data_IF_379284476796
#
_entry.id   IF_379284476796
#
_cell.length_a   1.000
_cell.length_b   1.000
_cell.length_c   1.000
_cell.angle_alpha   90.00
_cell.angle_beta   90.00
_cell.angle_gamma   90.00
#
_symmetry.space_group_name_H-M   'P 1'
#
loop_
_entity.id
_entity.type
_entity.pdbx_description
1 polymer ?
#
# COMPACT_ATOMS: atom_id res chain seq x y z
N UNK A 1 -9.85 33.88 13.23
CA UNK A 1 -8.46 34.43 12.39
C UNK A 1 -9.14 34.42 10.80
N UNK A 2 -8.77 35.24 10.33
CA UNK A 2 -9.15 35.33 8.42
C UNK A 2 -9.03 33.67 8.34
N UNK A 3 -10.06 33.61 7.54
CA UNK A 3 -9.85 32.34 7.22
C UNK A 3 -8.95 32.11 5.83
N UNK A 4 -8.04 30.92 5.37
CA UNK A 4 -7.11 30.70 4.53
C UNK A 4 -7.76 29.91 3.64
N UNK A 5 -6.97 30.30 2.20
CA UNK A 5 -7.14 29.74 1.13
C UNK A 5 -6.17 28.57 0.75
N UNK A 6 -6.69 27.24 1.02
CA UNK A 6 -5.41 26.04 0.98
C UNK A 6 -5.54 25.54 -0.22
N UNK A 7 -4.55 25.72 -1.28
CA UNK A 7 -4.52 24.20 -2.12
C UNK A 7 -3.88 23.06 -2.24
N UNK A 8 -4.50 22.00 -2.67
CA UNK A 8 -4.12 20.71 -2.90
C UNK A 8 -3.68 19.83 -3.65
N UNK A 9 -2.74 19.64 -4.22
CA UNK A 9 -1.40 19.05 -4.84
C UNK A 9 -1.46 17.49 -4.93
N UNK A 10 -2.01 16.12 -5.35
CA UNK A 10 -1.43 15.22 -5.61
C UNK A 10 -0.69 14.98 -6.84
N UNK A 11 0.22 15.00 -6.43
CA UNK A 11 1.76 15.09 -7.52
C UNK A 11 1.29 13.45 -8.15
N UNK A 12 1.06 12.60 -7.69
CA UNK A 12 0.91 11.08 -8.60
C UNK A 12 -0.31 11.11 -9.27
N UNK A 13 -1.40 11.41 -8.61
CA UNK A 13 -2.37 11.30 -9.27
C UNK A 13 -3.24 9.95 -9.98
N UNK A 14 -2.66 8.99 -9.38
CA UNK A 14 -2.90 7.52 -9.68
C UNK A 14 -4.02 6.99 -9.46
N UNK A 15 -4.95 7.49 -9.60
CA UNK A 15 -6.27 6.46 -9.31
C UNK A 15 -6.89 6.25 -8.24
N UNK A 16 -6.06 6.62 -6.96
CA UNK A 16 -5.83 6.19 -5.56
C UNK A 16 -6.27 7.27 -4.75
N UNK A 17 -7.09 7.53 -3.95
CA UNK A 17 -7.07 8.69 -3.02
C UNK A 17 -5.50 9.10 -2.00
N UNK A 18 -5.13 10.23 -2.10
CA UNK A 18 -4.05 10.31 -1.02
C UNK A 18 -4.82 10.78 0.25
N UNK A 19 -4.22 9.89 0.99
CA UNK A 19 -4.85 10.05 2.73
C UNK A 19 -4.35 11.30 3.72
N UNK A 20 -3.01 11.50 3.35
CA UNK A 20 -2.34 12.68 3.37
C UNK A 20 -3.13 13.83 3.50
N UNK A 21 -3.56 13.87 1.65
CA UNK A 21 -4.48 15.81 1.63
C UNK A 21 -5.85 15.10 1.85
N UNK A 22 -6.13 14.24 1.95
CA UNK A 22 -7.90 13.81 2.79
C UNK A 22 -8.12 14.50 4.32
N UNK A 23 -7.18 14.24 5.08
CA UNK A 23 -6.58 14.90 6.41
C UNK A 23 -6.35 15.93 6.29
N UNK A 24 -5.40 16.46 5.71
CA UNK A 24 -5.45 18.01 5.06
C UNK A 24 -6.37 18.80 4.83
N UNK A 25 -7.59 18.04 4.10
CA UNK A 25 -8.46 18.81 3.87
C UNK A 25 -8.95 18.81 4.90
N UNK A 26 -9.47 17.75 5.84
CA UNK A 26 -9.96 17.54 6.51
C UNK A 26 -10.01 18.79 7.75
N UNK A 27 -8.90 19.19 8.13
CA UNK A 27 -8.26 19.78 9.25
C UNK A 27 -8.39 20.91 8.99
N UNK A 28 -8.10 21.83 7.64
CA UNK A 28 -8.52 22.70 7.26
C UNK A 28 -9.71 23.22 7.01
N UNK A 29 -10.65 22.33 6.75
CA UNK A 29 -12.00 23.03 6.56
C UNK A 29 -12.83 22.50 8.00
N UNK A 30 -12.05 22.14 9.18
CA UNK A 30 -12.33 21.89 10.44
C UNK A 30 -12.03 23.72 11.06
N UNK A 31 -11.12 24.12 10.72
CA UNK A 31 -10.45 25.60 10.81
C UNK A 31 -11.20 26.48 9.83
N UNK A 32 -12.13 25.95 9.01
CA UNK A 32 -13.10 27.24 8.47
C UNK A 32 -12.38 27.77 7.30
N UNK A 33 -10.89 26.79 6.62
CA UNK A 33 -10.09 27.64 5.91
C UNK A 33 -11.33 26.89 4.30
N UNK A 34 -10.52 27.75 2.93
CA UNK A 34 -11.11 27.43 1.78
C UNK A 34 -9.58 26.43 1.45
N UNK A 35 -10.80 24.93 1.25
CA UNK A 35 -9.56 24.06 0.60
C UNK A 35 -10.49 23.00 -0.49
N UNK A 36 -9.16 23.77 -1.60
CA UNK A 36 -9.63 23.15 -3.13
C UNK A 36 -8.36 22.58 -3.53
N UNK A 37 -8.43 21.79 -4.55
CA UNK A 37 -7.41 21.27 -5.89
C UNK A 37 -6.68 22.77 -6.43
N UNK A 38 -5.64 22.91 -6.07
CA UNK A 38 -4.92 24.15 -7.09
C UNK A 38 -5.16 23.77 -8.24
N UNK A 39 -5.33 24.98 -8.82
CA UNK A 39 -5.92 25.20 -10.66
C UNK A 39 -4.79 25.81 -11.18
N UNK A 40 -3.98 26.80 -10.85
CA UNK A 40 -3.04 27.59 -11.11
C UNK A 40 -2.35 28.68 -10.57
N UNK A 41 -1.23 29.39 -11.11
CA UNK A 41 -0.27 30.13 -10.52
C UNK A 41 -1.09 31.87 -10.76
N UNK A 42 -2.42 32.23 -11.83
CA UNK A 42 -3.15 33.19 -11.84
C UNK A 42 -4.06 33.69 -10.23
N UNK A 43 -3.99 32.14 -9.02
CA UNK A 43 -5.20 32.29 -8.16
C UNK A 43 -3.96 32.16 -7.05
N UNK A 44 -4.36 33.11 -6.03
CA UNK A 44 -3.31 33.31 -4.84
C UNK A 44 -3.77 32.32 -3.93
N UNK A 45 -2.95 31.64 -3.35
CA UNK A 45 -2.85 31.06 -1.55
C UNK A 45 -2.19 31.20 -0.43
N UNK A 46 -2.64 31.22 0.04
CA UNK A 46 -1.97 31.41 1.78
C UNK A 46 -0.82 29.89 2.14
N UNK A 47 -1.32 28.77 1.51
CA UNK A 47 -0.77 27.77 1.70
C UNK A 47 -0.80 26.19 0.59
N UNK A 48 0.00 26.07 0.14
CA UNK A 48 0.03 24.93 -1.16
C UNK A 48 0.44 23.66 -0.38
N UNK A 49 -0.29 22.97 -0.41
CA UNK A 49 -0.04 21.09 0.09
C UNK A 49 0.16 20.35 -1.01
N UNK A 50 1.63 19.99 -1.41
CA UNK A 50 2.03 18.49 -2.50
C UNK A 50 2.58 17.07 -1.66
N UNK A 51 1.41 16.75 -2.35
CA UNK A 51 1.96 15.16 -1.96
C UNK A 51 2.30 14.08 -3.10
N UNK A 52 3.45 13.56 -2.95
CA UNK A 52 4.10 12.83 -3.86
C UNK A 52 4.76 11.52 -2.95
N UNK A 53 3.50 10.09 -3.23
CA UNK A 53 3.80 8.95 -2.89
C UNK A 53 5.35 8.17 -3.56
N UNK A 54 5.07 8.01 -4.92
CA UNK A 54 6.27 7.43 -5.59
C UNK A 54 7.44 8.42 -6.02
N UNK A 55 8.80 7.87 -5.94
CA UNK A 55 9.62 8.08 -6.22
C UNK A 55 10.05 8.64 -7.78
N UNK A 56 11.02 9.72 -7.98
CA UNK A 56 10.56 10.29 -9.14
C UNK A 56 11.22 9.25 -10.74
N UNK A 57 11.62 8.13 -9.83
CA UNK A 57 11.60 7.25 -11.43
C UNK A 57 10.32 6.76 -11.81
N UNK A 58 9.32 6.26 -10.73
CA UNK A 58 8.17 6.02 -11.53
C UNK A 58 7.24 7.17 -11.66
N UNK A 59 7.02 8.34 -10.55
CA UNK A 59 6.22 9.49 -10.98
C UNK A 59 7.16 10.97 -10.84
N UNK A 60 7.50 11.23 -11.71
CA UNK A 60 8.35 12.98 -12.10
C UNK A 60 7.82 13.83 -11.21
N UNK A 61 8.22 14.32 -10.51
CA UNK A 61 8.14 15.72 -9.99
C UNK A 61 7.46 16.86 -10.50
N UNK A 62 6.67 17.58 -10.59
CA UNK A 62 5.95 18.79 -11.10
C UNK A 62 6.79 20.16 -10.37
N UNK A 63 6.48 21.51 -11.24
CA UNK A 63 6.80 22.55 -10.71
C UNK A 63 6.24 23.18 -9.24
N UNK A 64 6.95 24.14 -7.89
CA UNK A 64 6.02 24.22 -7.41
C UNK A 64 5.44 25.78 -8.16
N UNK A 65 3.63 25.77 -7.27
CA UNK A 65 3.22 26.96 -7.55
C UNK A 65 3.86 28.31 -7.41
N UNK A 66 3.93 29.19 -7.91
CA UNK A 66 4.75 30.41 -8.12
C UNK A 66 3.93 31.94 -6.99
N UNK A 67 2.43 31.61 -6.85
CA UNK A 67 1.95 31.93 -6.23
C UNK A 67 1.14 31.42 -4.87
N UNK A 68 1.67 31.25 -4.40
CA UNK A 68 1.41 30.73 -2.98
C UNK A 68 2.10 31.28 -1.98
N UNK A 69 1.86 31.58 -0.68
CA UNK A 69 2.54 32.19 0.49
C UNK A 69 4.03 31.08 1.21
N UNK A 70 3.18 29.92 0.95
CA UNK A 70 3.85 28.96 1.09
C UNK A 70 3.70 27.90 0.77
N UNK A 71 4.63 27.18 0.10
CA UNK A 71 4.73 25.84 -0.53
C UNK A 71 5.04 24.66 0.77
N UNK A 72 4.05 23.65 1.49
CA UNK A 72 4.43 22.22 1.63
C UNK A 72 4.66 21.06 1.00
N UNK A 73 6.26 20.19 0.73
CA UNK A 73 6.10 18.83 0.45
C UNK A 73 5.92 18.40 1.33
N UNK A 74 5.41 16.74 1.01
CA UNK A 74 5.22 15.44 1.87
C UNK A 74 4.95 14.41 1.09
N UNK A 75 5.06 13.58 1.86
CA UNK A 75 5.03 12.01 1.16
C UNK A 75 6.44 11.52 0.73
N UNK A 76 6.40 10.04 0.59
CA UNK A 76 7.27 8.96 0.89
C UNK A 76 8.23 9.09 -0.62
N UNK A 77 7.27 9.53 -1.72
CA UNK A 77 8.55 9.90 -3.20
C UNK A 77 9.40 11.46 -2.59
N UNK A 78 9.00 11.86 -1.98
CA UNK A 78 10.01 13.13 -1.52
C UNK A 78 11.19 13.02 -0.65
N UNK A 79 11.27 11.77 -0.09
CA UNK A 79 12.05 11.41 0.89
C UNK A 79 13.20 10.17 0.00
N UNK A 80 12.66 9.34 -1.16
CA UNK A 80 13.55 8.68 -2.18
C UNK A 80 14.09 9.53 -3.05
N UNK A 81 15.34 9.18 -3.27
CA UNK A 81 16.27 9.35 -4.09
C UNK A 81 17.07 8.35 -5.07
N UNK A 82 17.66 8.80 -6.07
CA UNK A 82 18.70 7.55 -6.61
C UNK A 82 20.61 7.78 -6.63
N UNK A 83 20.72 6.96 -5.61
CA UNK A 83 22.10 6.43 -5.43
C UNK A 83 22.76 5.25 -6.22
N UNK A 84 23.60 5.26 -7.39
CA UNK A 84 24.35 4.02 -8.13
C UNK A 84 23.11 3.69 -8.85
N UNK A 85 22.04 4.66 -9.10
CA UNK A 85 21.04 3.83 -9.78
C UNK A 85 19.74 2.62 -8.50
N UNK A 86 19.97 2.77 -7.43
CA UNK A 86 19.05 2.70 -6.83
C UNK A 86 18.28 3.40 -6.03
N UNK A 87 17.22 2.69 -5.26
CA UNK A 87 16.29 4.15 -4.24
C UNK A 87 17.00 3.88 -2.91
N UNK A 88 17.46 4.95 -2.61
CA UNK A 88 17.57 5.14 -1.03
C UNK A 88 16.60 6.49 -0.59
N UNK A 89 16.58 5.85 0.98
CA UNK A 89 15.65 6.99 1.63
C UNK A 89 16.20 7.59 2.74
N UNK A 90 16.16 9.17 2.52
CA UNK A 90 16.27 10.00 3.31
C UNK A 90 15.24 10.30 4.30
N UNK A 91 15.98 9.83 5.53
CA UNK A 91 15.07 10.02 6.89
C UNK A 91 15.16 11.52 7.22
N UNK A 92 16.25 12.49 6.59
CA UNK A 92 15.80 13.69 6.94
C UNK A 92 14.66 14.58 6.42
N UNK A 93 14.44 14.23 4.96
CA UNK A 93 13.26 14.27 4.50
C UNK A 93 11.78 14.17 4.76
N UNK A 94 11.14 12.85 5.62
CA UNK A 94 10.74 12.61 6.54
C UNK A 94 9.92 13.43 7.14
N UNK A 95 8.84 14.33 6.84
CA UNK A 95 8.30 14.95 7.42
C UNK A 95 6.95 14.49 7.69
N UNK A 96 6.35 14.01 9.48
CA UNK A 96 5.42 13.38 9.40
C UNK A 96 4.12 14.24 9.65
N UNK A 97 2.90 14.14 9.31
CA UNK A 97 1.86 15.27 9.31
C UNK A 97 1.95 15.43 10.87
N UNK A 98 1.54 16.65 11.53
CA UNK A 98 1.16 17.03 12.88
C UNK A 98 0.22 16.43 13.18
N UNK A 99 -0.07 16.38 14.62
CA UNK A 99 -0.83 15.04 15.35
C UNK A 99 -2.02 14.96 15.01
N UNK A 100 -2.15 16.46 14.80
CA UNK A 100 -3.67 17.32 15.01
C UNK A 100 -4.29 17.06 13.45
N UNK A 101 -2.99 16.97 12.27
CA UNK A 101 -3.95 16.45 11.14
C UNK A 101 -3.68 15.09 11.04
N UNK A 102 -3.27 14.38 11.47
CA UNK A 102 -2.71 12.85 11.16
C UNK A 102 -3.99 11.92 11.89
N UNK A 103 -4.52 12.57 12.84
CA UNK A 103 -5.48 12.13 13.78
C UNK A 103 -7.11 12.60 12.55
N UNK A 104 -7.07 13.41 12.14
CA UNK A 104 -8.02 13.57 11.37
C UNK A 104 -9.34 12.46 10.27
N UNK A 105 -10.67 12.42 10.89
CA UNK A 105 -10.96 11.56 9.89
C UNK A 105 -10.72 12.11 8.45
N UNK A 106 -10.31 11.11 7.55
CA UNK A 106 -9.93 11.62 6.01
C UNK A 106 -11.30 12.37 5.44
N UNK A 107 -11.23 13.31 4.73
CA UNK A 107 -12.08 14.18 3.75
C UNK A 107 -12.42 13.24 2.50
N UNK A 108 -13.81 12.17 2.55
CA UNK A 108 -13.60 11.66 1.30
C UNK A 108 -14.24 12.33 0.40
N UNK A 109 -14.92 13.82 0.41
CA UNK A 109 -15.70 14.52 -0.36
C UNK A 109 -14.42 14.91 -1.22
N UNK A 110 -13.35 14.94 -0.98
CA UNK A 110 -12.26 15.60 -1.86
C UNK A 110 -11.60 14.67 -3.06
N UNK A 111 -12.45 13.38 -2.89
CA UNK A 111 -12.44 11.93 -3.58
C UNK A 111 -13.82 11.87 -4.34
N UNK A 112 -14.77 12.17 -4.60
CA UNK A 112 -16.06 12.04 -4.76
C UNK A 112 -16.25 10.37 -5.61
N UNK A 113 -15.20 10.08 -6.58
CA UNK A 113 -14.97 9.48 -7.38
C UNK A 113 -14.96 7.38 -6.75
N UNK A 114 -14.27 7.62 -5.43
CA UNK A 114 -14.29 6.65 -4.51
C UNK A 114 -15.46 6.66 -3.41
N UNK A 115 -15.92 5.40 -3.37
CA UNK A 115 -16.91 4.94 -2.64
C UNK A 115 -16.55 4.35 -1.60
N UNK A 116 -15.21 3.60 -0.99
CA UNK A 116 -14.73 2.94 -0.09
C UNK A 116 -14.06 3.82 0.91
N UNK A 117 -14.02 3.46 2.24
CA UNK A 117 -13.19 3.79 3.06
C UNK A 117 -11.66 3.91 2.99
N UNK A 118 -10.67 4.67 3.56
CA UNK A 118 -9.44 4.36 3.18
C UNK A 118 -8.61 4.75 4.56
N UNK A 119 -7.50 3.81 4.94
CA UNK A 119 -7.14 4.72 6.24
C UNK A 119 -6.44 3.27 6.46
N UNK A 120 -5.22 3.22 7.62
CA UNK A 120 -4.60 2.48 8.54
C UNK A 120 -4.88 2.67 10.38
N UNK A 121 -4.72 1.02 10.37
CA UNK A 121 -4.86 1.16 11.82
C UNK A 121 -3.66 0.70 12.92
N UNK A 122 -2.78 0.31 12.03
CA UNK A 122 -1.55 0.25 12.31
C UNK A 122 -0.22 1.14 11.59
N UNK A 123 0.28 0.82 12.41
CA UNK A 123 2.24 1.78 11.54
C UNK A 123 3.40 1.13 11.89
N UNK A 124 4.39 0.80 10.95
CA UNK A 124 5.55 0.21 11.29
C UNK A 124 5.67 -1.38 11.32
N UNK A 125 6.54 -1.80 10.82
CA UNK A 125 7.14 -3.20 10.76
C UNK A 125 8.56 -3.82 11.30
N UNK A 126 8.48 -4.90 11.59
CA UNK A 126 9.66 -5.37 12.44
C UNK A 126 10.40 -6.10 11.54
N UNK A 127 10.26 -6.61 10.20
CA UNK A 127 10.77 -7.14 8.92
C UNK A 127 11.99 -6.63 8.69
N UNK A 128 12.30 -5.37 8.29
CA UNK A 128 13.29 -4.60 8.13
C UNK A 128 14.15 -5.55 6.76
N UNK A 129 13.04 -5.83 5.72
CA UNK A 129 13.27 -6.32 4.09
C UNK A 129 14.18 -5.30 3.82
N UNK A 130 15.25 -5.21 3.12
CA UNK A 130 16.77 -4.70 2.42
C UNK A 130 15.75 -3.90 1.38
N UNK A 131 14.87 -4.46 0.79
CA UNK A 131 13.90 -3.37 -0.55
C UNK A 131 13.20 -2.63 -0.11
N UNK A 132 12.80 -2.42 1.53
CA UNK A 132 11.61 -2.13 1.81
C UNK A 132 11.94 -0.73 2.61
N UNK A 133 11.14 0.51 2.70
CA UNK A 133 11.71 1.44 2.89
C UNK A 133 10.44 1.81 4.18
N UNK A 134 9.02 0.98 4.49
CA UNK A 134 8.89 1.07 5.64
C UNK A 134 9.10 1.13 7.05
N UNK A 135 10.43 0.32 7.12
CA UNK A 135 10.93 0.23 8.83
C UNK A 135 12.11 1.45 8.63
N UNK A 136 12.14 2.31 8.06
CA UNK A 136 13.16 3.40 8.11
C UNK A 136 12.38 4.80 8.23
N UNK A 137 10.87 4.50 7.33
CA UNK A 137 9.52 5.24 7.28
C UNK A 137 8.97 5.49 8.62
N UNK A 138 8.24 4.48 9.06
CA UNK A 138 7.00 4.16 9.74
C UNK A 138 7.93 3.67 11.22
N UNK A 139 9.27 2.85 11.08
CA UNK A 139 9.27 2.42 12.47
C UNK A 139 9.62 0.69 12.25
N UNK A 140 10.43 0.43 13.23
CA UNK A 140 10.43 -1.01 13.13
C UNK A 140 9.59 -1.74 14.86
N UNK A 141 8.73 -1.32 14.98
CA UNK A 141 7.22 -1.56 15.54
C UNK A 141 6.13 -1.65 15.27
N UNK A 142 5.25 -2.12 15.11
CA UNK A 142 3.62 -2.28 14.61
C UNK A 142 3.05 -1.61 15.75
N UNK A 143 2.43 -0.43 16.04
CA UNK A 143 1.76 0.41 16.70
C UNK A 143 0.59 0.55 16.49
N UNK A 144 -0.58 0.97 17.35
CA UNK A 144 -1.56 1.34 16.69
C UNK A 144 -1.81 2.77 16.51
N UNK A 145 -2.60 3.19 15.62
CA UNK A 145 -3.18 4.91 15.01
C UNK A 145 -4.05 5.23 14.99
N UNK A 146 -5.12 3.84 14.79
CA UNK A 146 -6.39 4.34 14.66
C UNK A 146 -7.17 3.00 15.08
N UNK A 147 -8.68 3.63 15.15
CA UNK A 147 -9.73 2.14 15.14
C UNK A 147 -10.50 2.69 13.98
N UNK A 148 -11.23 1.67 13.49
CA UNK A 148 -11.89 1.34 12.30
C UNK A 148 -13.14 2.45 12.11
N UNK A 149 -13.71 2.70 13.26
CA UNK A 149 -14.48 3.94 13.65
C UNK A 149 -14.28 5.48 13.70
N UNK A 150 -12.63 5.75 13.67
CA UNK A 150 -12.20 6.90 13.95
C UNK A 150 -12.30 7.60 11.86
N UNK A 151 -12.02 6.11 11.13
CA UNK A 151 -12.20 6.75 9.82
C UNK A 151 -13.45 6.30 8.63
N UNK A 152 -13.94 5.08 9.27
CA UNK A 152 -14.91 4.40 8.44
C UNK A 152 -16.53 4.72 8.92
N UNK A 153 -17.09 5.47 7.98
CA UNK A 153 -18.76 5.97 7.73
C UNK A 153 -20.18 5.39 7.27
N UNK A 154 -19.64 3.77 7.25
CA UNK A 154 -20.29 2.90 6.85
C UNK A 154 -20.42 3.15 5.26
N UNK A 155 -19.29 3.00 4.76
CA UNK A 155 -18.66 2.54 3.43
C UNK A 155 -18.97 1.36 3.32
N UNK A 156 -19.40 0.56 2.01
CA UNK A 156 -19.73 -0.49 1.67
C UNK A 156 -18.28 -1.41 2.03
N UNK A 157 -17.10 -0.74 1.40
CA UNK A 157 -15.69 -0.97 1.25
C UNK A 157 -14.60 -1.08 1.72
N UNK A 158 -14.10 -1.46 2.83
CA UNK A 158 -12.45 -0.59 3.27
C UNK A 158 -11.42 -0.96 2.43
N UNK A 159 -10.43 -0.03 2.47
CA UNK A 159 -9.04 -0.23 1.32
C UNK A 159 -8.01 0.17 2.94
N UNK A 160 -7.40 -0.59 3.78
CA UNK A 160 -6.51 -1.00 4.68
C UNK A 160 -5.10 -0.90 4.05
N UNK A 161 -4.66 0.05 4.82
CA UNK A 161 -2.99 0.45 4.36
C UNK A 161 -2.08 0.40 5.05
N UNK A 162 -2.39 -0.45 5.85
CA UNK A 162 -1.64 -0.97 7.30
C UNK A 162 -0.35 -1.95 6.99
N UNK A 163 1.04 -1.26 6.74
CA UNK A 163 2.22 -1.59 6.54
C UNK A 163 1.79 -3.11 6.62
N UNK A 164 2.34 -3.31 7.87
CA UNK A 164 2.25 -4.73 8.47
C UNK A 164 1.02 -4.75 9.37
N UNK A 165 -0.51 -5.30 9.59
CA UNK A 165 -1.42 -5.16 10.68
C UNK A 165 -0.92 -6.47 11.53
N UNK A 166 -0.62 -7.25 10.62
CA UNK A 166 -0.31 -8.82 11.91
C UNK A 166 1.05 -8.93 12.49
N UNK A 167 2.06 -8.23 12.34
CA UNK A 167 2.86 -7.71 13.87
C UNK A 167 2.10 -7.17 14.75
N UNK A 168 1.38 -6.12 14.29
CA UNK A 168 0.58 -5.61 15.70
C UNK A 168 -0.19 -6.85 16.93
N UNK A 169 1.12 -6.27 18.14
CA UNK A 169 0.23 -7.09 19.27
C UNK A 169 -0.64 -7.66 19.34
N UNK A 170 -1.98 -6.55 19.59
CA UNK A 170 -3.15 -7.03 19.73
C UNK A 170 -4.00 -6.58 18.42
N UNK A 171 -3.32 -7.17 17.37
CA UNK A 171 -4.06 -7.50 16.02
C UNK A 171 -5.65 -8.02 16.36
N UNK A 172 -5.49 -8.82 17.08
CA UNK A 172 -7.32 -9.49 16.98
C UNK A 172 -8.10 -8.24 17.42
N UNK A 173 -7.85 -7.77 17.97
CA UNK A 173 -9.02 -6.23 18.17
C UNK A 173 -9.38 -5.44 17.29
N UNK A 174 -8.14 -5.37 16.26
CA UNK A 174 -8.40 -4.34 15.14
C UNK A 174 -9.07 -5.30 14.05
N UNK A 175 -8.89 -6.80 13.81
CA UNK A 175 -9.17 -7.93 13.32
C UNK A 175 -10.83 -8.04 13.22
N UNK A 176 -11.14 -7.75 14.47
CA UNK A 176 -12.76 -7.61 15.09
C UNK A 176 -13.49 -6.47 14.66
N UNK A 177 -13.01 -5.32 15.17
CA UNK A 177 -13.45 -4.08 14.61
C UNK A 177 -13.70 -4.12 13.12
N UNK A 178 -12.44 -4.80 12.11
CA UNK A 178 -13.14 -4.48 10.90
C UNK A 178 -14.25 -5.90 10.37
N UNK A 179 -14.10 -6.63 11.05
CA UNK A 179 -15.32 -8.00 10.87
C UNK A 179 -16.90 -7.35 11.40
N UNK A 180 -16.90 -6.47 12.62
CA UNK A 180 -18.00 -5.94 12.98
C UNK A 180 -18.45 -4.57 12.38
N UNK A 181 -17.28 -4.11 11.50
CA UNK A 181 -18.18 -3.30 10.46
C UNK A 181 -18.83 -3.73 9.36
N UNK A 182 -19.04 -4.80 9.13
CA UNK A 182 -19.38 -5.79 8.03
C UNK A 182 -18.94 -4.84 6.81
N UNK A 183 -18.28 -4.43 6.48
CA UNK A 183 -18.24 -4.03 5.37
C UNK A 183 -16.82 -4.83 4.42
N UNK A 184 -16.89 -4.88 3.29
CA UNK A 184 -16.04 -5.67 2.33
C UNK A 184 -14.32 -5.70 2.66
N UNK A 185 -13.48 -5.95 2.98
CA UNK A 185 -12.55 -6.33 3.58
C UNK A 185 -11.46 -5.82 2.37
N UNK A 186 -10.85 -5.23 2.35
CA UNK A 186 -9.49 -4.93 1.38
C UNK A 186 -8.03 -4.98 1.99
N UNK A 187 -7.33 -5.94 2.10
CA UNK A 187 -5.91 -5.84 3.15
C UNK A 187 -4.77 -5.57 2.09
N UNK A 188 -4.71 -4.08 1.11
CA UNK A 188 -4.06 -3.48 -0.23
C UNK A 188 -2.46 -3.83 0.11
N UNK A 189 -2.03 -3.47 1.22
CA UNK A 189 -0.87 -3.71 1.76
C UNK A 189 -0.02 -5.04 2.33
N UNK A 190 -1.07 -6.23 2.11
CA UNK A 190 -0.68 -7.39 2.33
C UNK A 190 -0.95 -7.74 3.82
N UNK A 191 -0.99 -9.13 4.35
CA UNK A 191 -0.83 -9.07 5.56
C UNK A 191 0.52 -10.65 5.61
N UNK A 192 0.98 -10.46 6.93
CA UNK A 192 2.32 -11.42 7.06
C UNK A 192 1.82 -12.92 7.66
N UNK A 193 1.82 -13.72 6.78
CA UNK A 193 1.26 -14.61 6.77
C UNK A 193 1.69 -15.77 7.98
N UNK A 194 3.19 -15.41 7.91
CA UNK A 194 4.12 -16.15 8.94
C UNK A 194 3.53 -16.21 10.38
N UNK A 195 2.70 -14.93 10.55
CA UNK A 195 2.05 -14.07 11.84
C UNK A 195 0.95 -14.32 12.19
N UNK A 196 0.05 -14.99 10.93
CA UNK A 196 -1.36 -15.78 11.10
C UNK A 196 -1.20 -17.10 11.85
N UNK A 197 -2.51 -17.14 12.59
CA UNK A 197 -2.76 -18.41 13.77
C UNK A 197 -4.01 -18.95 13.29
N UNK A 198 -4.56 -20.01 13.99
CA UNK A 198 -5.66 -20.70 13.68
C UNK A 198 -6.88 -19.66 13.79
N UNK A 199 -6.58 -18.97 15.17
CA UNK A 199 -7.87 -17.72 15.93
C UNK A 199 -8.16 -16.80 14.33
N UNK A 200 -6.44 -16.79 14.26
CA UNK A 200 -6.76 -15.40 13.11
C UNK A 200 -7.47 -15.83 12.01
N UNK A 201 -7.03 -17.06 11.63
CA UNK A 201 -7.61 -17.38 9.67
C UNK A 201 -9.34 -18.06 10.55
N UNK A 202 -9.63 -18.21 11.69
CA UNK A 202 -10.90 -17.59 11.62
C UNK A 202 -11.68 -16.65 11.78
N UNK A 203 -10.93 -15.94 12.40
CA UNK A 203 -11.81 -14.39 12.46
C UNK A 203 -11.81 -13.77 11.25
N UNK A 204 -10.64 -14.25 10.09
CA UNK A 204 -10.60 -13.63 8.72
C UNK A 204 -11.54 -14.68 7.84
N UNK A 205 -12.09 -15.94 8.29
CA UNK A 205 -13.05 -16.77 7.26
C UNK A 205 -14.32 -15.93 7.25
N UNK A 206 -14.52 -14.98 8.62
CA UNK A 206 -15.99 -14.78 8.95
C UNK A 206 -16.14 -13.16 8.10
N UNK A 207 -14.72 -12.62 8.27
CA UNK A 207 -15.04 -11.53 7.17
C UNK A 207 -15.75 -11.44 6.11
N UNK A 208 -16.24 -10.10 4.96
CA UNK A 208 -16.49 -10.28 4.20
C UNK A 208 -14.93 -10.02 3.01
N UNK A 209 -14.46 -10.25 2.46
CA UNK A 209 -13.17 -9.76 1.88
C UNK A 209 -13.51 -10.00 0.25
N UNK A 210 -12.46 -8.87 -0.11
CA UNK A 210 -12.22 -8.45 -1.44
C UNK A 210 -11.42 -9.49 -1.97
N UNK A 211 -9.86 -9.07 -1.31
CA UNK A 211 -8.85 -9.93 -1.65
C UNK A 211 -7.66 -10.22 -0.19
N UNK A 212 -7.44 -11.33 -0.19
CA UNK A 212 -5.91 -10.97 0.68
C UNK A 212 -4.77 -11.18 -0.13
N UNK A 213 -3.61 -10.27 0.52
CA UNK A 213 -2.51 -10.38 -0.09
C UNK A 213 -1.51 -10.39 0.42
N UNK A 214 -0.70 -11.57 0.41
CA UNK A 214 0.61 -11.89 0.95
C UNK A 214 1.41 -11.46 0.85
N UNK A 215 2.61 -11.92 0.88
CA UNK A 215 4.18 -11.90 -0.11
C UNK A 215 4.89 -12.98 0.37
N UNK A 216 5.84 -13.30 -0.57
CA UNK A 216 6.69 -14.59 -0.50
C UNK A 216 7.39 -14.00 -1.22
N UNK A 217 8.85 -12.92 -0.80
CA UNK A 217 9.73 -11.85 -1.62
C UNK A 217 11.19 -12.51 -0.96
N UNK A 218 11.60 -13.41 0.40
CA UNK A 218 13.04 -14.52 0.13
C UNK A 218 12.43 -15.39 -0.34
N UNK A 219 13.40 -15.76 -1.75
CA UNK A 219 13.33 -16.88 -1.14
C UNK A 219 14.22 -18.38 -0.51
N UNK A 220 14.83 -17.76 0.46
CA UNK A 220 15.58 -18.55 1.13
C UNK A 220 14.80 -19.00 2.15
N UNK A 221 13.37 -18.27 2.38
CA UNK A 221 12.29 -18.60 3.63
C UNK A 221 11.84 -19.63 2.75
N UNK A 222 11.52 -20.74 3.58
CA UNK A 222 10.27 -22.11 3.38
C UNK A 222 9.37 -21.37 4.00
N UNK A 223 8.60 -21.17 3.10
CA UNK A 223 6.94 -20.38 3.12
C UNK A 223 5.78 -21.59 2.78
N UNK A 224 6.18 -22.34 2.14
CA UNK A 224 5.29 -23.53 1.61
C UNK A 224 4.71 -24.49 2.41
N UNK A 225 5.10 -24.80 3.56
CA UNK A 225 4.34 -25.04 4.85
C UNK A 225 3.17 -24.17 4.98
N UNK A 226 4.00 -23.03 5.58
CA UNK A 226 2.78 -21.73 6.16
C UNK A 226 1.45 -21.38 4.85
N UNK A 227 2.04 -21.61 3.39
CA UNK A 227 1.15 -21.51 2.60
C UNK A 227 -0.07 -22.30 2.24
N UNK A 228 0.58 -23.41 2.46
CA UNK A 228 -0.33 -25.03 2.24
C UNK A 228 -1.55 -24.70 3.90
N UNK A 229 -0.74 -24.37 4.81
CA UNK A 229 -1.61 -24.47 6.44
C UNK A 229 -2.70 -23.64 6.10
N UNK A 230 -2.47 -22.55 5.79
CA UNK A 230 -3.27 -20.87 5.56
C UNK A 230 -4.03 -21.55 4.58
N UNK A 231 -4.06 -22.46 3.38
CA UNK A 231 -4.85 -22.71 1.94
C UNK A 231 -5.76 -23.99 2.61
N UNK A 232 -5.52 -24.81 3.57
CA UNK A 232 -6.05 -25.94 3.78
C UNK A 232 -7.24 -25.13 4.66
N UNK A 233 -6.59 -24.20 5.77
CA UNK A 233 -7.77 -23.55 6.99
C UNK A 233 -8.78 -22.54 6.45
N UNK A 234 -8.58 -21.91 5.39
CA UNK A 234 -8.95 -21.09 4.99
C UNK A 234 -10.38 -21.65 4.22
N UNK A 235 -11.63 -20.61 4.14
CA UNK A 235 -12.92 -21.41 3.50
C UNK A 235 -12.83 -21.41 1.84
N UNK A 236 -12.05 -20.40 1.28
CA UNK A 236 -12.05 -20.24 -0.30
C UNK A 236 -11.08 -21.28 -0.43
N UNK A 237 -11.01 -22.40 -1.35
CA UNK A 237 -10.45 -23.28 -1.86
C UNK A 237 -9.91 -22.60 -3.46
N UNK A 238 -9.95 -21.72 -4.29
CA UNK A 238 -9.58 -21.10 -5.04
C UNK A 238 -9.70 -19.41 -5.12
N UNK A 239 -8.89 -19.06 -6.22
CA UNK A 239 -8.50 -17.53 -5.51
C UNK A 239 -8.30 -17.33 -4.02
N UNK A 240 -7.16 -17.95 -3.38
CA UNK A 240 -7.55 -17.57 -1.98
C UNK A 240 -7.00 -16.25 -1.42
N UNK A 241 -5.89 -16.02 -2.49
CA UNK A 241 -5.35 -14.88 -1.85
C UNK A 241 -4.09 -14.18 -3.21
N UNK A 242 -4.03 -13.26 -3.69
CA UNK A 242 -2.76 -12.67 -4.44
C UNK A 242 -1.18 -12.63 -3.13
N UNK A 243 -0.31 -13.18 -3.98
CA UNK A 243 0.72 -13.45 -3.58
C UNK A 243 1.88 -12.62 -3.86
N UNK A 244 2.74 -11.23 -3.39
CA UNK A 244 3.53 -10.67 -4.03
C UNK A 244 4.61 -11.50 -4.20
N UNK A 245 5.84 -11.78 -5.17
CA UNK A 245 6.91 -12.94 -5.24
C UNK A 245 7.52 -11.35 -5.85
N UNK A 246 8.90 -11.23 -4.82
CA UNK A 246 9.97 -10.28 -5.24
C UNK A 246 10.88 -11.09 -6.22
N UNK A 247 11.10 -10.05 -7.16
CA UNK A 247 12.33 -10.71 -8.40
C UNK A 247 13.51 -9.61 -8.88
N UNK A 248 14.15 -10.48 -9.57
CA UNK A 248 15.97 -8.96 -9.56
C UNK A 248 16.20 -8.45 -8.38
N UNK A 249 16.02 -9.19 -7.18
CA UNK A 249 16.68 -8.62 -6.45
C UNK A 249 17.64 -9.64 -5.62
N UNK A 250 17.80 -10.66 -4.86
CA UNK A 250 17.79 -12.16 -4.33
C UNK A 250 17.93 -13.36 -4.72
N UNK A 251 17.24 -13.56 -5.77
CA UNK A 251 16.52 -14.74 -6.48
C UNK A 251 16.75 -14.97 -7.98
N UNK A 252 17.34 -16.25 -8.20
CA UNK A 252 17.58 -16.93 -9.18
C UNK A 252 15.62 -17.22 -9.97
N UNK A 253 15.99 -17.43 -11.27
CA UNK A 253 14.86 -18.09 -12.04
C UNK A 253 14.13 -18.98 -11.50
N UNK A 254 14.42 -20.00 -11.28
CA UNK A 254 14.48 -21.32 -10.70
C UNK A 254 13.83 -21.53 -9.23
N UNK A 255 14.18 -20.22 -8.73
CA UNK A 255 13.58 -19.72 -7.33
C UNK A 255 12.37 -19.03 -7.15
N UNK A 256 12.02 -18.26 -8.45
CA UNK A 256 11.46 -17.86 -9.16
C UNK A 256 9.91 -18.39 -9.39
N UNK A 257 10.47 -19.40 -10.50
CA UNK A 257 9.15 -20.28 -10.89
C UNK A 257 8.99 -21.43 -10.17
N UNK A 258 9.89 -21.69 -8.91
CA UNK A 258 9.34 -22.40 -8.12
C UNK A 258 8.47 -21.79 -7.11
N UNK A 259 8.48 -20.31 -6.22
CA UNK A 259 7.61 -19.93 -5.85
C UNK A 259 6.18 -20.29 -6.67
N UNK A 260 6.54 -19.77 -7.82
CA UNK A 260 4.97 -18.97 -8.58
C UNK A 260 4.10 -20.27 -8.63
N UNK A 261 4.79 -21.27 -9.21
CA UNK A 261 4.35 -23.20 -9.54
C UNK A 261 3.82 -23.52 -8.27
N UNK A 262 4.51 -23.25 -6.90
CA UNK A 262 3.99 -23.93 -5.99
C UNK A 262 2.82 -23.13 -5.54
N UNK A 263 2.87 -21.87 -5.49
CA UNK A 263 1.51 -21.21 -4.76
C UNK A 263 0.08 -21.18 -5.68
N UNK A 264 0.49 -21.24 -7.14
CA UNK A 264 -0.25 -21.69 -8.37
C UNK A 264 -1.17 -22.58 -7.84
N UNK A 265 -0.43 -23.95 -7.52
CA UNK A 265 -1.08 -25.38 -7.41
C UNK A 265 -1.61 -25.52 -6.03
N UNK A 266 -1.51 -24.52 -5.19
CA UNK A 266 -1.70 -24.50 -3.88
C UNK A 266 -3.27 -23.44 -3.62
N UNK A 267 -3.80 -22.94 -5.05
CA UNK A 267 -4.75 -21.90 -5.27
C UNK A 267 -4.64 -20.76 -5.02
N UNK A 268 -3.19 -20.48 -4.91
CA UNK A 268 -3.40 -18.37 -4.57
C UNK A 268 -2.84 -18.00 -6.09
N UNK A 269 -2.73 -16.90 -5.85
CA UNK A 269 -2.90 -16.09 -7.12
C UNK A 269 -1.05 -15.41 -6.97
N UNK A 270 -0.32 -15.87 -7.79
CA UNK A 270 1.40 -15.19 -7.93
C UNK A 270 1.31 -14.23 -8.71
N UNK A 271 1.72 -12.82 -8.00
CA UNK A 271 2.22 -11.60 -9.00
C UNK A 271 3.24 -11.26 -8.56
N UNK A 272 4.21 -10.86 -9.68
CA UNK A 272 5.55 -10.82 -9.68
C UNK A 272 6.02 -9.53 -9.61
N UNK A 273 6.48 -8.90 -8.58
CA UNK A 273 7.17 -7.80 -8.47
C UNK A 273 8.58 -7.45 -8.68
N UNK A 274 8.70 -6.55 -9.65
CA UNK A 274 10.33 -6.36 -10.35
C UNK A 274 10.69 -5.58 -9.40
N UNK A 275 11.81 -5.42 -8.49
CA UNK A 275 13.02 -5.28 -8.16
C UNK A 275 13.40 -3.89 -9.27
N UNK A 276 13.43 -3.14 -8.92
CA UNK A 276 14.33 -1.72 -10.22
C UNK A 276 14.04 -2.31 -11.88
N UNK A 277 12.98 -2.33 -12.04
CA UNK A 277 12.24 -3.11 -13.23
C UNK A 277 12.90 -1.94 -14.01
N UNK A 278 13.31 -0.55 -14.69
CA UNK A 278 13.60 -0.05 -15.45
C UNK A 278 14.84 -0.95 -16.33
N UNK A 279 16.05 -1.39 -15.20
CA UNK A 279 17.07 -2.05 -15.56
C UNK A 279 17.09 -3.90 -15.48
N UNK A 280 15.94 -3.98 -15.29
CA UNK A 280 16.06 -5.82 -14.78
C UNK A 280 15.84 -6.35 -16.35
N UNK A 281 16.75 -7.38 -16.44
CA UNK A 281 16.62 -8.50 -17.50
C UNK A 281 14.89 -8.01 -18.38
N UNK A 282 15.67 -8.71 -19.83
CA UNK A 282 13.81 -8.96 -20.16
C UNK A 282 13.52 -10.09 -19.78
N UNK A 283 14.28 -11.24 -19.77
CA UNK A 283 13.51 -12.37 -19.14
C UNK A 283 12.80 -12.58 -17.98
N UNK A 284 13.46 -11.78 -17.12
CA UNK A 284 12.83 -11.05 -15.47
C UNK A 284 10.89 -10.24 -15.96
N UNK A 285 11.15 -9.40 -16.90
CA UNK A 285 10.06 -8.62 -17.70
C UNK A 285 9.26 -9.69 -17.98
N UNK A 286 9.34 -10.20 -19.20
CA UNK A 286 8.41 -11.24 -19.86
C UNK A 286 8.03 -12.35 -18.19
N UNK A 287 8.53 -12.80 -17.42
CA UNK A 287 8.19 -13.69 -16.37
C UNK A 287 7.13 -12.69 -15.87
N UNK A 288 7.44 -11.59 -15.58
CA UNK A 288 6.11 -10.26 -14.63
C UNK A 288 4.98 -10.86 -15.68
N UNK A 289 4.83 -10.79 -16.91
CA UNK A 289 4.13 -10.20 -18.02
C UNK A 289 3.42 -11.72 -17.91
N UNK A 290 4.03 -12.48 -18.49
CA UNK A 290 3.43 -13.93 -18.34
C UNK A 290 2.62 -14.28 -16.61
N UNK A 291 2.98 -14.11 -15.84
CA UNK A 291 2.50 -14.29 -14.39
C UNK A 291 1.47 -13.13 -14.01
N UNK A 292 1.45 -12.19 -14.33
CA UNK A 292 0.57 -10.81 -13.79
C UNK A 292 -0.59 -10.83 -14.72
N UNK A 293 -0.32 -11.24 -15.81
CA UNK A 293 -1.49 -11.45 -17.07
C UNK A 293 -2.21 -12.34 -16.86
N UNK A 294 -3.72 -12.73 -16.24
CA UNK A 294 -4.36 -13.69 -15.62
C UNK A 294 -4.77 -14.59 -16.65
N UNK A 295 -5.21 -13.87 -18.32
CA UNK A 295 -5.34 -15.04 -19.18
C UNK A 295 -4.28 -15.63 -19.97
N UNK A 296 -3.22 -15.08 -20.15
CA UNK A 296 -2.16 -15.89 -20.15
C UNK A 296 -1.70 -16.40 -19.11
N UNK A 297 -1.63 -16.25 -17.68
CA UNK A 297 -0.87 -17.06 -16.66
C UNK A 297 -2.16 -19.09 -16.60
N UNK A 298 -2.79 -18.62 -17.26
CA UNK A 298 -4.05 -19.51 -17.57
C UNK A 298 -4.16 -20.00 -18.45
N UNK A 299 -3.62 -19.84 -19.84
CA UNK A 299 -3.35 -20.16 -20.97
C UNK A 299 -2.21 -21.14 -21.10
N UNK A 300 -1.33 -20.44 -20.65
CA UNK A 300 0.16 -21.01 -20.85
C UNK A 300 0.68 -21.42 -19.36
N UNK A 301 0.63 -23.05 -19.45
CA UNK A 301 1.20 -23.29 -17.63
C UNK A 301 2.39 -23.14 -17.53
N UNK A 302 3.49 -23.08 -18.58
CA UNK A 302 4.63 -23.03 -18.40
C UNK A 302 5.28 -22.26 -18.87
N UNK A 303 6.21 -21.34 -18.16
CA UNK A 303 6.86 -20.28 -18.52
C UNK A 303 7.68 -20.51 -19.83
N UNK A 304 8.54 -21.73 -20.03
CA UNK A 304 9.54 -22.30 -20.62
C UNK A 304 8.28 -22.27 -22.23
N UNK A 305 6.89 -22.03 -21.89
CA UNK A 305 6.20 -22.37 -23.43
C UNK A 305 5.50 -20.83 -23.78
N UNK A 306 5.88 -20.09 -23.22
CA UNK A 306 5.70 -18.72 -23.13
C UNK A 306 6.30 -17.85 -23.88
N UNK A 307 6.31 -17.58 -25.47
CA UNK A 307 6.35 -16.98 -26.34
C UNK A 307 5.40 -15.47 -26.63
N UNK A 308 6.29 -14.49 -26.20
CA UNK A 308 5.52 -12.93 -26.02
C UNK A 308 5.25 -12.29 -27.12
#
# INVERSE_FOLDING_TARGET
MASMKIGLIDVDGHNFPNLALMRISAYHKAMGDQVEWWWSDFVHYDIVYMSKVFSDAYSPDIPEPLNADRVIKGGTGYCIHLEDGKEVFDKSKNHALPPEIERMSPDYSLYPQYSFAVSMTSRGCPRGCPFCHVGAKEGRCAVKVANVSDFWNGQKEIRVLDPNLTAYSEKRDLMKQYKESGAIIDFTQGLDIRLLNDDDIADINEMRLRTLHFAWDNPKEDLEGVFRNFANSFRRKFNIGMVYCLTNFNSTMEENLYRIYTLRDMGYDPYVMVYDKPHAPKEIKMLQRWCNNKIIFKSCKRFEDYIP
#
